data_IF_265694256397
#
_entry.id   IF_265694256397
#
_cell.length_a   1.000
_cell.length_b   1.000
_cell.length_c   1.000
_cell.angle_alpha   90.00
_cell.angle_beta   90.00
_cell.angle_gamma   90.00
#
_symmetry.space_group_name_H-M   'P 1'
#
loop_
_entity.id
_entity.type
_entity.pdbx_description
1 polymer ?
#
# COMPACT_ATOMS: atom_id res chain seq x y z
N UNK A 1 18.17 -2.40 3.74
CA UNK A 1 17.99 -3.40 5.07
C UNK A 1 16.79 -3.78 5.41
N UNK A 2 16.11 -5.09 5.42
CA UNK A 2 14.96 -5.00 6.04
C UNK A 2 14.79 -5.28 7.35
N UNK A 3 13.92 -5.05 8.21
CA UNK A 3 13.39 -4.85 9.57
C UNK A 3 12.42 -6.45 9.01
N UNK A 4 12.61 -7.36 10.58
CA UNK A 4 11.57 -8.41 10.66
C UNK A 4 11.12 -8.51 12.28
N UNK A 5 9.73 -8.04 12.60
CA UNK A 5 9.01 -7.61 13.24
C UNK A 5 8.01 -9.03 13.45
N UNK A 6 7.67 -9.26 14.46
CA UNK A 6 7.46 -10.84 14.63
C UNK A 6 6.56 -11.01 16.35
N UNK A 7 5.12 -11.78 16.40
CA UNK A 7 4.34 -12.24 17.57
C UNK A 7 4.88 -13.81 17.69
N UNK A 8 4.36 -14.07 18.27
CA UNK A 8 4.13 -15.95 18.33
C UNK A 8 3.23 -16.24 16.94
N UNK A 9 2.17 -15.53 16.24
CA UNK A 9 1.28 -15.89 15.28
C UNK A 9 2.14 -15.38 13.86
N UNK A 10 2.76 -14.17 13.68
CA UNK A 10 2.97 -13.00 12.93
C UNK A 10 4.38 -13.03 12.73
N UNK A 11 4.81 -13.02 11.41
CA UNK A 11 6.36 -12.50 11.14
C UNK A 11 6.07 -11.50 10.01
N UNK A 12 6.45 -10.03 10.26
CA UNK A 12 6.57 -9.27 8.88
C UNK A 12 7.84 -8.38 9.12
N UNK A 13 7.69 -8.34 7.72
CA UNK A 13 9.22 -8.08 7.45
C UNK A 13 8.83 -6.27 6.63
N UNK A 14 9.34 -5.82 6.79
CA UNK A 14 9.53 -3.99 6.51
C UNK A 14 10.57 -3.71 6.32
N UNK A 15 10.53 -3.08 4.85
CA UNK A 15 11.54 -2.02 3.95
C UNK A 15 11.80 -0.91 4.26
N UNK A 16 12.59 -0.27 5.14
CA UNK A 16 12.67 1.60 5.60
C UNK A 16 13.64 1.81 4.01
N UNK A 17 14.29 1.51 3.80
CA UNK A 17 14.81 1.76 1.98
C UNK A 17 13.86 2.13 1.00
N UNK A 18 12.66 1.81 1.57
CA UNK A 18 11.63 1.78 0.08
C UNK A 18 10.30 1.82 0.94
N UNK A 19 9.96 3.04 1.16
CA UNK A 19 8.60 3.62 1.45
C UNK A 19 8.18 3.01 2.85
N UNK A 20 9.25 2.27 3.41
CA UNK A 20 9.06 1.61 5.02
C UNK A 20 7.72 0.79 4.43
N UNK A 21 8.02 -0.03 3.51
CA UNK A 21 6.92 -0.80 3.12
C UNK A 21 7.04 -1.87 3.77
N UNK A 22 5.91 -2.53 3.70
CA UNK A 22 5.23 -4.01 4.42
C UNK A 22 5.52 -5.23 3.71
N UNK A 23 6.86 -5.81 3.30
CA UNK A 23 6.97 -6.48 2.31
C UNK A 23 6.29 -7.67 1.91
N UNK A 24 5.90 -8.29 3.47
CA UNK A 24 5.16 -9.75 3.70
C UNK A 24 4.88 -9.00 4.79
N UNK A 25 3.86 -10.12 4.82
CA UNK A 25 3.14 -10.90 6.61
C UNK A 25 3.09 -12.42 6.10
N UNK A 26 3.47 -13.09 7.14
CA UNK A 26 3.08 -14.68 7.31
C UNK A 26 3.04 -14.83 8.56
N UNK A 27 1.62 -15.61 8.54
CA UNK A 27 0.99 -16.39 9.34
C UNK A 27 2.76 -17.43 9.78
N UNK A 28 2.49 -17.72 11.16
CA UNK A 28 3.57 -18.73 11.37
C UNK A 28 3.16 -19.81 11.61
N UNK A 29 2.01 -19.92 11.91
CA UNK A 29 0.87 -21.58 12.68
C UNK A 29 0.86 -22.29 11.04
N UNK A 30 0.77 -21.50 9.82
CA UNK A 30 0.19 -22.39 8.31
C UNK A 30 1.48 -21.93 7.09
N UNK A 31 2.28 -20.88 7.75
CA UNK A 31 3.57 -21.10 6.71
C UNK A 31 3.35 -19.71 5.98
N UNK A 32 1.58 -19.02 5.64
CA UNK A 32 1.18 -18.47 4.29
C UNK A 32 1.88 -17.13 4.31
N UNK A 33 2.28 -17.08 3.41
CA UNK A 33 2.38 -15.39 3.13
C UNK A 33 0.98 -14.79 2.39
N UNK A 34 0.53 -13.75 3.23
CA UNK A 34 -0.26 -12.65 2.72
C UNK A 34 -0.48 -11.77 1.89
N UNK A 35 0.80 -11.47 1.45
CA UNK A 35 0.75 -10.00 0.63
C UNK A 35 1.47 -11.11 -0.57
N UNK A 36 1.08 -10.06 -1.82
CA UNK A 36 1.61 -10.82 -3.24
C UNK A 36 3.13 -10.23 -3.38
N UNK A 37 3.79 -10.66 -3.29
CA UNK A 37 5.38 -10.25 -4.13
C UNK A 37 5.43 -10.65 -5.64
N UNK A 38 5.88 -9.10 -6.25
CA UNK A 38 6.20 -9.65 -7.87
C UNK A 38 7.41 -10.52 -8.08
N UNK A 39 7.56 -11.69 -8.58
CA UNK A 39 8.27 -12.48 -9.21
C UNK A 39 9.49 -12.20 -10.16
N UNK A 40 9.54 -10.27 -10.52
CA UNK A 40 10.53 -9.68 -11.05
C UNK A 40 10.99 -8.75 -10.43
N UNK A 41 10.85 -8.75 -8.78
CA UNK A 41 11.05 -7.35 -8.35
C UNK A 41 11.77 -7.57 -7.31
N UNK A 42 13.36 -7.48 -7.67
CA UNK A 42 14.30 -7.57 -6.36
C UNK A 42 13.59 -6.51 -5.13
N UNK A 43 12.88 -6.64 -3.91
CA UNK A 43 13.14 -5.92 -3.01
C UNK A 43 14.13 -5.04 -2.40
N UNK A 44 15.28 -5.13 -2.77
CA UNK A 44 16.27 -4.91 -2.97
C UNK A 44 16.67 -3.80 -3.65
N UNK A 45 16.20 -4.17 -4.52
CA UNK A 45 16.11 -2.92 -5.86
C UNK A 45 15.47 -1.72 -5.83
N UNK A 46 16.26 -0.17 -5.76
CA UNK A 46 15.54 0.99 -6.22
C UNK A 46 14.99 0.96 -7.38
N UNK A 47 14.04 1.68 -7.20
CA UNK A 47 13.53 1.99 -8.94
C UNK A 47 14.46 2.79 -9.79
N UNK A 48 14.53 1.81 -11.16
CA UNK A 48 15.53 2.17 -12.11
C UNK A 48 15.56 3.96 -12.38
N UNK A 49 16.29 4.63 -12.62
CA UNK A 49 16.85 5.64 -13.07
C UNK A 49 15.94 5.98 -14.42
N UNK A 50 14.61 6.34 -14.58
CA UNK A 50 14.66 7.00 -15.97
C UNK A 50 13.17 7.07 -16.41
N UNK A 51 12.30 7.34 -17.54
CA UNK A 51 10.78 7.22 -17.82
C UNK A 51 10.31 7.81 -16.88
N UNK A 52 9.64 7.81 -17.27
CA UNK A 52 7.95 8.63 -16.39
C UNK A 52 7.91 8.27 -14.95
N UNK A 53 7.14 8.86 -14.06
CA UNK A 53 6.76 8.99 -12.61
C UNK A 53 6.24 7.16 -12.59
N UNK A 54 5.24 6.75 -13.80
CA UNK A 54 4.84 5.57 -13.60
C UNK A 54 5.38 4.59 -13.99
N UNK A 55 6.56 4.75 -14.52
CA UNK A 55 7.44 3.51 -15.22
C UNK A 55 8.42 3.42 -14.12
N UNK A 56 8.51 4.79 -13.71
CA UNK A 56 9.76 4.21 -12.58
C UNK A 56 9.24 3.40 -10.75
N UNK A 57 7.71 3.87 -10.55
CA UNK A 57 7.23 3.54 -9.63
C UNK A 57 6.72 1.74 -9.82
N UNK A 58 6.15 1.71 -11.57
CA UNK A 58 5.84 -0.02 -11.89
C UNK A 58 6.80 -0.93 -11.76
N UNK A 59 8.02 -0.80 -12.10
CA UNK A 59 9.21 -1.37 -12.46
C UNK A 59 9.92 -1.53 -11.12
N UNK A 60 9.73 -0.87 -10.24
CA UNK A 60 10.45 -0.69 -8.99
C UNK A 60 9.00 -1.37 -7.90
N UNK A 61 7.85 -1.56 -8.34
CA UNK A 61 6.99 -2.32 -7.01
C UNK A 61 7.54 -3.64 -7.06
N UNK A 62 7.69 -4.16 -5.66
CA UNK A 62 7.67 -5.48 -5.61
C UNK A 62 6.51 -6.31 -4.76
N UNK A 63 5.35 -5.78 -4.94
CA UNK A 63 3.85 -6.22 -4.11
C UNK A 63 4.24 -5.46 -2.77
N UNK A 64 3.69 -6.16 -1.72
CA UNK A 64 3.53 -5.56 -0.27
C UNK A 64 2.59 -4.74 0.27
N UNK A 65 2.73 -4.01 0.55
CA UNK A 65 1.69 -2.67 1.51
C UNK A 65 2.64 -1.42 1.48
N UNK A 66 1.84 -0.69 0.74
CA UNK A 66 2.61 0.52 0.55
C UNK A 66 1.52 1.34 1.32
N UNK A 67 2.37 2.95 1.58
CA UNK A 67 1.49 4.07 1.98
C UNK A 67 1.97 4.61 1.17
N UNK A 68 0.57 5.27 0.44
CA UNK A 68 0.97 6.59 -1.17
C UNK A 68 0.60 7.73 -0.19
N UNK A 69 1.44 8.94 -0.67
CA UNK A 69 0.84 9.99 -0.63
C UNK A 69 2.67 10.76 -1.06
N UNK A 70 2.23 12.34 -1.17
CA UNK A 70 1.16 13.36 -1.11
C UNK A 70 0.32 12.94 -2.28
N UNK A 71 0.52 11.95 -3.35
CA UNK A 71 -0.61 11.76 -4.20
C UNK A 71 -0.68 10.32 -4.23
N UNK A 72 -1.81 9.57 -4.65
CA UNK A 72 -2.10 8.62 -4.81
C UNK A 72 -3.23 7.82 -6.23
N UNK A 73 -2.70 7.91 -7.30
CA UNK A 73 -3.27 7.57 -8.47
C UNK A 73 -1.96 8.39 -9.55
N UNK A 74 -2.42 8.64 -10.73
CA UNK A 74 -1.91 9.43 -11.27
C UNK A 74 -1.10 10.94 -11.24
N UNK A 75 -0.03 10.56 -11.61
CA UNK A 75 0.81 11.88 -12.09
C UNK A 75 -0.26 12.92 -12.26
N UNK A 76 0.22 14.29 -11.25
CA UNK A 76 -0.14 15.44 -11.03
C UNK A 76 0.50 16.70 -10.47
N UNK A 77 -0.16 17.62 -11.01
CA UNK A 77 0.50 19.14 -10.20
C UNK A 77 -0.31 19.74 -9.19
N UNK A 78 0.26 19.89 -7.90
CA UNK A 78 -0.75 20.22 -6.92
C UNK A 78 0.31 21.59 -6.35
N UNK A 79 -0.74 22.48 -6.17
CA UNK A 79 -0.27 24.02 -5.79
C UNK A 79 1.16 24.22 -6.38
N UNK A 80 1.35 24.09 -7.73
CA UNK A 80 2.52 24.36 -8.69
C UNK A 80 3.67 23.39 -8.96
N UNK A 81 3.74 21.93 -7.90
CA UNK A 81 4.66 21.34 -8.11
C UNK A 81 4.45 19.69 -8.50
N UNK A 82 5.17 19.30 -8.81
CA UNK A 82 4.31 17.67 -9.88
C UNK A 82 4.79 17.10 -8.78
N UNK A 83 3.52 16.07 -8.32
CA UNK A 83 3.50 14.70 -7.40
C UNK A 83 3.41 13.90 -8.82
N UNK A 84 4.68 12.63 -8.33
CA UNK A 84 4.24 11.47 -9.28
C UNK A 84 3.64 10.47 -9.07
N UNK A 85 3.56 9.47 -10.06
CA UNK A 85 2.27 8.68 -9.64
C UNK A 85 2.38 8.25 -8.56
N UNK A 86 1.16 7.94 -7.92
CA UNK A 86 1.59 7.26 -6.51
C UNK A 86 2.42 7.61 -5.08
N UNK A 87 2.91 9.31 -5.59
CA UNK A 87 3.47 9.55 -5.09
C UNK A 87 4.92 9.37 -4.32
N UNK A 88 5.43 10.37 -3.20
CA UNK A 88 6.96 9.77 -3.16
C UNK A 88 7.28 8.91 -2.00
N UNK A 89 5.99 8.71 -0.94
CA UNK A 89 6.65 8.49 -0.29
C UNK A 89 6.45 6.75 -0.01
N UNK A 90 6.20 6.27 -0.77
CA UNK A 90 6.40 4.70 -1.00
C UNK A 90 7.80 4.65 -1.86
N UNK A 91 8.46 5.87 -2.74
CA UNK A 91 9.83 5.82 -3.51
C UNK A 91 10.80 6.40 -2.31
N UNK A 92 10.53 6.67 -1.21
CA UNK A 92 11.60 7.12 0.51
C UNK A 92 11.97 6.59 0.88
N UNK A 93 13.14 7.02 1.26
CA UNK A 93 13.98 6.18 2.56
C UNK A 93 13.43 6.66 4.09
N UNK A 94 12.98 5.83 4.50
CA UNK A 94 12.69 5.98 5.90
C UNK A 94 13.58 6.10 6.72
N UNK A 95 13.58 6.83 7.86
CA UNK A 95 14.80 6.37 8.67
C UNK A 95 13.90 6.07 9.96
N UNK A 96 14.29 5.12 9.94
CA UNK A 96 14.15 3.71 12.06
C UNK A 96 14.50 5.22 13.06
N UNK A 97 13.53 5.53 13.60
CA UNK A 97 13.62 5.94 15.05
C UNK A 97 13.96 5.12 15.79
N UNK A 98 12.71 4.13 16.10
CA UNK A 98 13.09 2.64 17.09
C UNK A 98 12.88 1.72 15.94
N UNK A 99 13.48 0.19 16.91
CA UNK A 99 12.22 -0.75 16.39
C UNK A 99 12.88 -1.93 17.59
N UNK A 100 11.80 -2.82 18.15
CA UNK A 100 11.91 -3.58 18.63
C UNK A 100 11.92 -5.07 18.11
N UNK A 101 11.65 -6.48 18.49
CA UNK A 101 10.85 -7.48 18.23
C UNK A 101 9.75 -7.53 17.85
N UNK A 102 8.80 -6.84 18.03
CA UNK A 102 7.16 -6.32 17.28
C UNK A 102 7.06 -5.31 17.08
N UNK A 103 7.45 -4.40 17.60
CA UNK A 103 7.30 -2.53 16.94
C UNK A 103 8.18 -2.15 15.94
N UNK A 104 7.87 -1.02 15.42
CA UNK A 104 8.75 -0.37 14.56
C UNK A 104 7.98 0.85 14.72
N UNK A 105 9.20 2.22 15.12
CA UNK A 105 8.94 3.60 14.20
C UNK A 105 9.58 3.91 13.36
N UNK A 106 9.27 4.25 12.58
CA UNK A 106 9.81 4.92 11.28
C UNK A 106 9.54 6.51 10.64
N UNK A 107 10.43 7.05 10.26
CA UNK A 107 9.77 8.81 9.61
C UNK A 107 10.37 9.03 8.27
N UNK A 108 10.09 9.74 7.71
CA UNK A 108 10.71 9.99 6.40
C UNK A 108 9.64 11.98 6.07
N UNK A 109 10.57 12.78 5.63
CA UNK A 109 9.91 13.96 5.09
C UNK A 109 10.10 13.84 3.36
N UNK A 110 9.38 14.59 3.19
CA UNK A 110 8.56 14.73 1.43
C UNK A 110 9.69 16.27 1.01
N UNK A 111 9.94 15.85 -0.03
CA UNK A 111 10.48 16.94 -0.88
C UNK A 111 9.53 17.53 -1.54
N UNK A 112 8.74 17.12 -2.37
CA UNK A 112 7.52 17.38 -3.44
C UNK A 112 6.20 18.38 -2.47
N UNK A 113 6.11 17.53 -0.91
CA UNK A 113 5.14 18.35 -0.32
C UNK A 113 6.04 18.77 1.02
N UNK A 114 5.12 19.50 1.91
CA UNK A 114 5.56 20.32 3.12
C UNK A 114 5.20 18.97 4.44
N UNK A 115 5.69 17.93 3.78
CA UNK A 115 4.99 16.98 4.74
C UNK A 115 6.27 16.13 5.37
N UNK A 116 6.19 15.74 7.29
CA UNK A 116 6.44 15.01 7.72
C UNK A 116 6.32 13.66 7.96
N UNK A 117 6.31 12.54 7.54
CA UNK A 117 5.38 11.34 7.99
C UNK A 117 6.04 10.28 8.73
N UNK A 118 4.89 10.26 9.97
CA UNK A 118 5.44 9.18 10.77
C UNK A 118 4.99 8.01 10.80
N UNK A 119 5.29 6.47 10.96
CA UNK A 119 4.66 5.51 10.93
C UNK A 119 5.26 4.55 11.82
N UNK A 120 4.13 3.80 12.85
CA UNK A 120 4.14 3.02 13.94
C UNK A 120 3.43 1.78 13.78
N UNK A 121 4.30 0.58 13.72
CA UNK A 121 4.06 -0.92 12.84
C UNK A 121 3.95 -1.38 14.76
N UNK A 122 2.91 -2.35 14.72
CA UNK A 122 2.85 -3.17 16.12
C UNK A 122 1.90 -4.59 15.76
N UNK A 123 3.24 -5.52 15.98
CA UNK A 123 2.86 -6.89 15.73
C UNK A 123 2.34 -7.83 16.95
N UNK A 124 0.86 -8.28 17.23
CA UNK A 124 0.68 -8.78 18.13
C UNK A 124 0.06 -10.02 17.51
N UNK A 125 -0.06 -11.14 18.17
CA UNK A 125 -0.91 -12.39 18.44
C UNK A 125 -2.16 -12.32 17.86
N UNK A 126 -2.75 -11.46 18.03
CA UNK A 126 -4.25 -10.69 17.01
C UNK A 126 -4.03 -10.15 15.86
N UNK A 127 -2.98 -9.94 15.28
CA UNK A 127 -3.35 -8.70 14.00
C UNK A 127 -1.57 -7.79 14.10
N UNK A 128 -1.68 -7.61 13.00
CA UNK A 128 -0.85 -6.08 13.08
C UNK A 128 -1.43 -4.90 13.10
N UNK A 129 -1.20 -3.90 13.60
CA UNK A 129 -1.64 -2.49 13.43
C UNK A 129 -0.54 -1.48 13.01
N UNK A 130 -1.31 -0.82 11.88
CA UNK A 130 -0.31 0.58 11.73
C UNK A 130 -0.95 1.86 11.47
N UNK A 131 -0.22 2.13 12.00
CA UNK A 131 -0.49 4.03 12.54
C UNK A 131 0.48 4.56 11.29
N UNK A 132 -0.06 5.40 10.49
CA UNK A 132 0.67 6.38 9.68
C UNK A 132 -0.09 8.06 10.27
N UNK A 133 1.04 8.99 10.24
CA UNK A 133 0.63 10.40 10.70
C UNK A 133 1.04 11.31 9.65
N UNK A 134 0.93 11.96 9.17
CA UNK A 134 0.95 12.89 7.88
C UNK A 134 1.12 14.82 8.69
N UNK A 135 1.99 15.18 9.17
CA UNK A 135 2.25 16.27 9.43
C UNK A 135 2.51 17.04 9.12
N UNK A 136 1.50 18.41 8.57
CA UNK A 136 2.12 19.54 7.60
C UNK A 136 3.23 20.41 8.58
N UNK A 137 4.36 20.84 7.70
CA UNK A 137 5.60 21.60 8.21
C UNK A 137 5.20 23.04 8.04
N UNK A 138 4.53 23.21 7.09
CA UNK A 138 3.99 24.36 6.69
C UNK A 138 3.07 25.36 7.05
N UNK A 139 3.44 26.45 7.61
CA UNK A 139 2.51 27.61 8.43
C UNK A 139 1.20 27.57 7.73
N UNK A 140 0.64 27.32 6.50
CA UNK A 140 0.04 27.26 5.77
C UNK A 140 -0.92 25.78 5.61
N UNK A 141 -2.32 26.02 4.68
CA UNK A 141 -3.11 24.80 4.96
C UNK A 141 -2.27 23.99 3.78
N UNK A 142 -2.29 22.75 3.86
CA UNK A 142 -1.45 21.72 2.57
C UNK A 142 -2.70 20.30 3.11
N UNK A 143 -2.48 20.55 1.36
CA UNK A 143 -3.74 19.01 1.34
C UNK A 143 -2.83 17.84 0.89
N UNK A 144 -3.14 16.78 1.28
CA UNK A 144 -2.47 15.73 0.43
C UNK A 144 -3.89 14.14 0.20
N UNK A 145 -3.40 13.57 -0.44
CA UNK A 145 -4.52 11.86 -1.07
C UNK A 145 -3.57 11.25 -0.15
N UNK A 146 -4.50 10.41 0.23
CA UNK A 146 -3.89 9.27 1.08
C UNK A 146 -4.13 8.11 1.09
N UNK A 147 -3.48 6.98 0.92
CA UNK A 147 -4.01 5.56 0.86
C UNK A 147 -2.94 4.64 0.73
N UNK A 148 -3.77 3.42 1.90
CA UNK A 148 -3.40 2.13 2.24
C UNK A 148 -3.40 1.61 0.64
N UNK A 149 -2.14 0.47 0.36
CA UNK A 149 -2.59 0.05 -0.48
C UNK A 149 -1.57 -1.17 -0.45
N UNK A 150 -2.52 -2.65 -0.18
CA UNK A 150 -2.16 -3.53 0.44
C UNK A 150 -2.56 -4.67 -0.90
N UNK A 151 -1.16 -5.31 -1.17
CA UNK A 151 -1.51 -6.44 -2.69
C UNK A 151 -1.89 -7.62 -1.78
N UNK A 152 -2.65 -7.97 -1.68
CA UNK A 152 -2.89 -9.44 -1.31
C UNK A 152 -2.90 -10.47 -2.57
N UNK A 153 -2.19 -11.77 -2.49
CA UNK A 153 -2.13 -12.85 -3.12
C UNK A 153 -1.99 -13.89 -2.51
N UNK A 154 -1.45 -15.21 -3.61
CA UNK A 154 -1.52 -16.69 -3.23
C UNK A 154 -0.09 -16.70 -2.81
N UNK A 155 -0.46 -17.49 -1.84
CA UNK A 155 -1.14 -18.38 -1.16
C UNK A 155 -2.79 -18.17 -0.61
N UNK A 156 -2.67 -16.85 -0.15
CA UNK A 156 -3.79 -16.42 1.10
C UNK A 156 -4.69 -16.16 0.20
N UNK A 157 -5.13 -15.71 -1.23
CA UNK A 157 -6.17 -15.81 -1.79
C UNK A 157 -6.05 -17.13 -2.91
N UNK A 158 -7.48 -17.47 -3.28
CA UNK A 158 -7.96 -18.03 -3.85
C UNK A 158 -9.27 -18.37 -4.90
N UNK A 159 -9.53 -18.90 -5.54
CA UNK A 159 -10.48 -18.25 -6.22
C UNK A 159 -12.41 -18.56 -5.40
N UNK A 160 -12.06 -19.14 -4.09
CA UNK A 160 -13.26 -18.70 -3.30
C UNK A 160 -13.31 -17.66 -2.47
N UNK A 161 -11.83 -16.87 -2.42
CA UNK A 161 -11.70 -15.57 -1.61
C UNK A 161 -12.97 -14.51 -1.98
N UNK A 162 -13.17 -13.69 -1.13
CA UNK A 162 -13.90 -12.82 -1.19
C UNK A 162 -13.81 -11.52 0.05
N UNK A 163 -14.05 -10.14 -0.52
CA UNK A 163 -14.30 -9.09 0.40
C UNK A 163 -15.51 -9.07 0.90
N UNK A 164 -14.90 -8.79 2.64
CA UNK A 164 -16.66 -8.24 3.25
C UNK A 164 -15.83 -6.79 3.79
N UNK A 165 -17.02 -6.23 3.42
CA UNK A 165 -17.13 -4.60 3.67
C UNK A 165 -18.63 -3.89 4.10
N UNK A 166 -18.36 -3.10 5.69
CA UNK A 166 -19.34 -2.58 5.41
C UNK A 166 -19.71 -1.13 4.63
N UNK A 167 -18.72 -1.13 3.83
CA UNK A 167 -18.52 0.47 3.00
C UNK A 167 -19.73 0.41 2.04
N UNK A 168 -20.74 1.41 2.00
CA UNK A 168 -22.00 1.92 1.44
C UNK A 168 -21.86 1.51 -0.37
N UNK A 169 -20.92 1.98 -0.57
CA UNK A 169 -20.48 1.89 -2.09
C UNK A 169 -18.82 1.47 -2.35
N UNK A 170 -18.65 0.48 -3.32
CA UNK A 170 -17.13 0.59 -3.87
C UNK A 170 -17.38 1.12 -5.33
N UNK A 171 -16.49 2.26 -5.38
CA UNK A 171 -15.81 3.14 -6.56
C UNK A 171 -14.92 2.42 -6.80
N UNK A 172 -14.81 2.48 -8.32
CA UNK A 172 -13.73 2.04 -9.32
C UNK A 172 -13.12 3.16 -9.72
N UNK A 173 -11.50 3.35 -10.03
CA UNK A 173 -10.88 4.58 -10.43
C UNK A 173 -11.34 4.46 -11.95
N UNK A 174 -11.72 5.73 -12.30
CA UNK A 174 -11.90 6.29 -13.25
C UNK A 174 -11.23 6.53 -14.81
N UNK A 175 -9.49 6.47 -13.90
CA UNK A 175 -8.38 6.43 -14.22
C UNK A 175 -7.84 5.32 -14.81
N UNK A 176 -8.41 4.22 -14.11
CA UNK A 176 -7.47 2.77 -14.19
C UNK A 176 -8.78 1.60 -14.43
N UNK A 177 -9.43 2.00 -15.37
CA UNK A 177 -10.53 1.17 -15.93
C UNK A 177 -9.79 -0.16 -15.96
N UNK A 178 -10.68 -1.39 -15.25
CA UNK A 178 -10.42 -2.53 -15.34
C UNK A 178 -10.20 -3.06 -14.16
N UNK A 179 -9.55 -2.41 -13.35
CA UNK A 179 -8.99 -3.30 -11.84
C UNK A 179 -10.42 -3.52 -11.23
N UNK A 180 -11.49 -3.11 -11.12
CA UNK A 180 -12.63 -4.00 -10.78
C UNK A 180 -13.53 -4.14 -11.50
N UNK A 181 -13.40 -3.35 -12.85
CA UNK A 181 -14.51 -3.75 -14.17
C UNK A 181 -13.78 -4.73 -14.93
N UNK A 182 -13.00 -6.04 -14.47
CA UNK A 182 -12.98 -7.05 -14.94
C UNK A 182 -14.86 -7.60 -15.53
N UNK A 183 -14.65 -8.25 -16.09
CA UNK A 183 -16.14 -9.23 -16.28
C UNK A 183 -15.88 -10.38 -15.01
N UNK A 184 -15.18 -10.24 -13.99
CA UNK A 184 -14.80 -11.31 -13.13
C UNK A 184 -15.36 -10.98 -11.58
N UNK A 185 -15.66 -9.31 -11.76
CA UNK A 185 -16.16 -9.01 -10.83
C UNK A 185 -17.85 -9.76 -10.63
N UNK A 186 -17.73 -10.99 -10.54
CA UNK A 186 -18.75 -11.55 -9.97
C UNK A 186 -20.47 -10.94 -10.72
N UNK A 187 -20.16 -11.02 -12.00
CA UNK A 187 -21.52 -10.44 -12.72
C UNK A 187 -22.40 -9.29 -12.41
N UNK A 188 -21.37 -8.48 -11.51
CA UNK A 188 -22.20 -6.99 -10.77
C UNK A 188 -21.94 -5.64 -11.31
N UNK A 189 -20.78 -5.37 -12.49
CA UNK A 189 -20.11 -4.57 -12.85
C UNK A 189 -20.97 -3.15 -12.76
N UNK A 190 -22.22 -3.32 -12.79
CA UNK A 190 -23.02 -2.41 -13.20
C UNK A 190 -23.60 -1.48 -12.05
N UNK A 191 -23.79 -2.44 -10.42
CA UNK A 191 -23.37 -1.79 -9.58
C UNK A 191 -22.76 -1.04 -8.70
N UNK A 192 -21.38 -1.63 -9.04
CA UNK A 192 -19.91 -1.04 -8.80
C UNK A 192 -19.95 -0.04 -9.26
N UNK A 193 -20.01 0.05 -10.82
CA UNK A 193 -19.67 1.17 -11.68
C UNK A 193 -20.79 2.34 -11.08
N UNK A 194 -22.12 2.13 -11.04
CA UNK A 194 -22.72 3.04 -10.90
C UNK A 194 -22.92 3.44 -9.56
N UNK A 195 -21.92 3.30 -8.60
CA UNK A 195 -22.19 4.16 -6.85
C UNK A 195 -23.50 3.14 -6.69
N UNK A 196 -23.87 2.23 -7.05
CA UNK A 196 -25.47 1.62 -6.25
C UNK A 196 -24.49 0.63 -4.79
N UNK A 197 -25.63 0.52 -4.02
CA UNK A 197 -25.54 -0.35 -2.78
C UNK A 197 -24.77 -1.54 -3.49
N UNK A 198 -23.36 -1.55 -2.45
CA UNK A 198 -22.57 -2.75 -2.59
C UNK A 198 -23.17 -4.03 -1.56
N UNK A 199 -23.17 -5.19 -2.48
CA UNK A 199 -23.60 -6.38 -1.37
C UNK A 199 -22.17 -6.38 -0.51
N UNK A 200 -22.40 -7.07 0.90
CA UNK A 200 -21.60 -6.55 1.93
C UNK A 200 -20.22 -7.48 1.70
N UNK A 201 -20.52 -8.42 0.09
CA UNK A 201 -19.43 -9.37 -0.03
C UNK A 201 -19.27 -9.46 -1.38
N UNK A 202 -18.35 -9.08 -2.06
CA UNK A 202 -17.75 -9.56 -3.15
C UNK A 202 -16.37 -10.37 -3.65
N UNK A 203 -16.59 -11.58 -4.46
CA UNK A 203 -15.67 -12.37 -4.73
C UNK A 203 -14.29 -11.52 -5.48
N UNK A 204 -13.35 -11.98 -4.80
CA UNK A 204 -12.14 -11.28 -5.84
C UNK A 204 -11.35 -12.45 -6.97
N UNK A 205 -11.23 -12.08 -7.76
CA UNK A 205 -10.80 -12.52 -8.93
C UNK A 205 -9.58 -13.63 -8.46
N UNK A 206 -9.77 -14.60 -9.53
CA UNK A 206 -8.52 -15.95 -8.88
C UNK A 206 -7.38 -15.49 -9.84
N UNK A 207 -6.35 -15.91 -9.03
CA UNK A 207 -5.00 -15.72 -9.87
C UNK A 207 -5.40 -16.02 -11.22
#
# INVERSE_FOLDING_TARGET
>A
MTITLSSSMFEVAVAPERGADIVQIVDRVTGVPTLSVSPTADATTHPAFGGDSMTRWTTGYPGGWQFLTPNAGPERVHDGVLQGYHGESALSTWRVLEHGASSAELTARLITAPFELHRRIDVADDGLTVVDTVRNLSDDDASARMLQHPAFGTPFLDEHSYLVTDAGALLTDAAAPGTLAGADVAGRPDTILAGGPVPSSVALPGP
#
